data_IF_922586285332
#
_entry.id   IF_922586285332
#
_cell.length_a   1.000
_cell.length_b   1.000
_cell.length_c   1.000
_cell.angle_alpha   90.00
_cell.angle_beta   90.00
_cell.angle_gamma   90.00
#
_symmetry.space_group_name_H-M   'P 1'
#
loop_
_entity.id
_entity.type
_entity.pdbx_description
1 polymer ?
#
# COMPACT_ATOMS: atom_id res chain seq x y z
N UNK A 1 22.80 -6.16 1.00
CA UNK A 1 22.16 -5.26 0.98
C UNK A 1 22.66 -3.72 0.23
N UNK A 2 23.86 -4.25 -0.43
CA UNK A 2 24.65 -2.64 -1.18
C UNK A 2 23.83 -3.36 -2.81
N UNK A 3 22.94 -4.10 -3.04
CA UNK A 3 22.88 -4.43 -4.55
C UNK A 3 21.24 -4.05 -4.70
N UNK A 4 20.51 -4.35 -3.90
CA UNK A 4 19.06 -3.78 -3.55
C UNK A 4 18.73 -2.30 -3.82
N UNK A 5 19.46 -1.58 -2.39
CA UNK A 5 19.59 -0.43 -2.75
C UNK A 5 19.93 0.48 -4.19
N UNK A 6 20.63 -0.26 -4.65
CA UNK A 6 21.52 0.23 -6.00
C UNK A 6 20.40 0.52 -7.05
N UNK A 7 19.28 -0.68 -6.91
CA UNK A 7 18.55 -1.27 -8.10
C UNK A 7 17.21 -0.15 -7.88
N UNK A 8 16.65 -0.59 -6.70
CA UNK A 8 15.23 0.08 -6.05
C UNK A 8 16.04 1.52 -4.87
N UNK A 9 15.71 2.39 -5.34
CA UNK A 9 16.03 4.04 -5.40
C UNK A 9 14.73 4.48 -4.39
N UNK A 10 14.38 5.03 -3.53
CA UNK A 10 13.79 5.46 -2.70
C UNK A 10 12.50 6.13 -3.69
N UNK A 11 12.85 6.74 -4.54
CA UNK A 11 11.60 7.25 -5.69
C UNK A 11 11.06 6.19 -6.50
N UNK A 12 11.81 5.25 -6.66
CA UNK A 12 11.36 4.19 -7.43
C UNK A 12 10.21 3.12 -6.88
N UNK A 13 10.60 2.50 -5.80
CA UNK A 13 9.90 2.50 -4.62
C UNK A 13 8.16 3.03 -4.39
N UNK A 14 8.54 4.28 -3.98
CA UNK A 14 7.57 5.25 -3.65
C UNK A 14 6.58 5.35 -5.47
N UNK A 15 7.00 5.87 -6.28
CA UNK A 15 5.99 5.33 -7.52
C UNK A 15 5.68 3.79 -8.16
N UNK A 16 6.58 2.88 -7.35
CA UNK A 16 5.30 1.25 -7.44
C UNK A 16 4.42 1.12 -6.66
N UNK A 17 5.07 1.95 -5.64
CA UNK A 17 3.60 1.77 -4.22
C UNK A 17 2.54 2.51 -4.94
N UNK A 18 2.81 3.41 -5.29
CA UNK A 18 1.55 4.59 -6.24
C UNK A 18 0.91 3.85 -7.31
N UNK A 19 1.50 3.58 -7.77
CA UNK A 19 1.02 2.66 -9.26
C UNK A 19 0.42 1.26 -8.62
N UNK A 20 0.52 0.31 -8.17
CA UNK A 20 -0.07 -0.59 -7.38
C UNK A 20 -0.76 -0.16 -6.78
N UNK A 21 -1.50 0.93 -6.05
CA UNK A 21 -2.53 1.83 -5.06
C UNK A 21 -3.19 2.11 -5.46
N UNK A 22 -2.91 2.52 -6.95
CA UNK A 22 -4.05 3.32 -8.01
C UNK A 22 -4.77 2.30 -8.76
N UNK A 23 -3.89 0.91 -9.12
CA UNK A 23 -4.03 0.11 -9.53
C UNK A 23 -5.03 -0.80 -9.16
N UNK A 24 -4.98 -1.20 -7.87
CA UNK A 24 -5.75 -2.26 -7.05
C UNK A 24 -6.97 -1.28 -6.52
N UNK A 25 -7.11 0.32 -6.67
CA UNK A 25 -8.24 1.01 -6.48
C UNK A 25 -8.93 0.83 -7.76
N UNK A 26 -8.53 0.89 -8.54
CA UNK A 26 -9.46 0.64 -10.12
C UNK A 26 -10.00 -0.83 -9.52
N UNK A 27 -8.99 -1.84 -9.62
CA UNK A 27 -9.36 -3.01 -9.41
C UNK A 27 -10.76 -3.55 -8.39
N UNK A 28 -10.18 -2.75 -7.66
CA UNK A 28 -11.62 -3.25 -6.39
C UNK A 28 -13.17 -3.04 -6.65
N UNK A 29 -12.79 -2.32 -8.19
CA UNK A 29 -14.81 -2.04 -8.48
C UNK A 29 -14.51 -3.22 -9.53
N UNK A 30 -13.88 -4.11 -10.07
CA UNK A 30 -13.73 -4.76 -10.92
C UNK A 30 -13.98 -6.33 -10.37
N UNK A 31 -15.71 -6.59 -10.63
CA UNK A 31 -16.16 -8.03 -10.41
C UNK A 31 -14.99 -9.29 -10.96
N UNK A 32 -14.27 -10.08 -10.79
CA UNK A 32 -13.77 -11.39 -11.40
C UNK A 32 -14.41 -12.01 -12.20
N UNK A 33 -15.48 -12.28 -11.13
CA UNK A 33 -16.61 -13.74 -11.51
C UNK A 33 -17.58 -13.15 -12.95
N UNK A 34 -18.06 -12.02 -13.26
CA UNK A 34 -18.58 -11.37 -14.26
C UNK A 34 -17.98 -10.65 -15.28
N UNK A 35 -17.06 -9.90 -15.24
CA UNK A 35 -15.83 -9.20 -16.04
C UNK A 35 -16.80 -8.15 -16.20
N UNK A 36 -17.25 -7.31 -15.22
CA UNK A 36 -18.15 -5.93 -14.98
C UNK A 36 -17.86 -5.01 -13.55
N UNK A 37 -17.51 -3.74 -14.03
CA UNK A 37 -17.49 -2.92 -12.45
C UNK A 37 -18.45 -2.29 -12.23
N UNK A 38 -18.43 -2.85 -10.63
CA UNK A 38 -19.51 -2.00 -9.89
C UNK A 38 -19.21 -0.85 -8.88
N UNK A 39 -19.64 0.16 -9.68
CA UNK A 39 -19.50 1.29 -8.87
C UNK A 39 -20.12 1.85 -7.71
N UNK A 40 -21.59 1.17 -7.80
CA UNK A 40 -22.39 1.46 -6.78
C UNK A 40 -22.72 0.45 -5.91
N UNK A 41 -21.71 -0.46 -5.37
CA UNK A 41 -21.26 -1.25 -4.42
C UNK A 41 -20.32 -0.44 -3.18
N UNK A 42 -21.26 -0.21 -2.05
CA UNK A 42 -20.42 0.49 -1.02
C UNK A 42 -19.26 -0.51 -0.75
N UNK A 43 -19.09 -1.61 -0.67
CA UNK A 43 -17.56 -2.18 -0.22
C UNK A 43 -16.71 -1.92 -1.24
N UNK A 44 -16.96 -1.78 -2.07
CA UNK A 44 -15.99 -1.57 -3.14
C UNK A 44 -15.02 -0.67 -3.00
N UNK A 45 -15.28 0.32 -1.93
CA UNK A 45 -14.81 1.78 -1.60
C UNK A 45 -13.71 1.42 -0.43
N UNK A 46 -13.94 0.37 0.14
CA UNK A 46 -13.22 0.48 1.27
C UNK A 46 -11.55 0.05 0.79
N UNK A 47 -11.29 -0.28 0.12
CA UNK A 47 -9.83 -0.20 -0.44
C UNK A 47 -9.10 1.24 -1.13
N UNK A 48 -10.11 2.00 -1.87
CA UNK A 48 -10.09 3.26 -2.32
C UNK A 48 -9.60 3.90 -0.92
N UNK A 49 -10.39 4.31 -0.03
CA UNK A 49 -10.25 4.63 1.04
C UNK A 49 -9.37 4.53 2.13
N UNK A 50 -8.91 3.54 2.26
CA UNK A 50 -7.82 2.89 2.97
C UNK A 50 -6.32 3.54 1.85
N UNK A 51 -6.66 3.53 0.49
CA UNK A 51 -5.50 3.91 -0.06
C UNK A 51 -4.74 5.10 0.16
N UNK A 52 -5.89 6.14 0.40
CA UNK A 52 -5.67 7.53 0.54
C UNK A 52 -4.84 7.62 1.75
N UNK A 53 -4.85 6.94 3.14
CA UNK A 53 -3.97 7.10 3.78
C UNK A 53 -2.43 6.44 3.45
N UNK A 54 -2.52 5.20 2.73
CA UNK A 54 -0.98 4.92 1.81
C UNK A 54 -0.52 5.81 1.47
N UNK A 55 -1.61 6.52 0.85
CA UNK A 55 -0.57 7.83 -0.11
C UNK A 55 -0.34 9.09 0.02
N UNK A 56 -0.90 9.22 1.56
CA UNK A 56 -0.57 10.19 2.38
C UNK A 56 1.04 10.03 2.84
N UNK A 57 0.56 8.59 3.41
CA UNK A 57 1.97 8.30 4.53
C UNK A 57 3.26 8.42 2.96
N UNK A 58 3.22 7.93 1.88
CA UNK A 58 4.16 8.33 0.80
C UNK A 58 4.54 9.51 0.70
N UNK A 59 3.45 10.37 0.21
CA UNK A 59 3.81 11.82 0.53
C UNK A 59 4.50 12.41 1.23
N UNK A 60 4.41 11.69 2.46
CA UNK A 60 5.21 12.82 3.74
C UNK A 60 6.48 12.14 4.26
N UNK A 61 6.59 10.51 3.61
CA UNK A 61 7.62 10.19 3.55
C UNK A 61 8.77 10.96 2.20
N UNK A 62 8.10 11.00 0.91
CA UNK A 62 8.41 11.64 -0.06
C UNK A 62 9.11 12.73 0.41
N UNK A 63 8.29 13.82 0.66
CA UNK A 63 8.57 15.37 0.98
C UNK A 63 9.63 15.18 2.43
N UNK A 64 9.93 14.43 3.27
CA UNK A 64 10.70 14.62 4.46
C UNK A 64 11.87 14.42 3.96
N UNK A 65 12.13 12.95 3.14
CA UNK A 65 13.46 12.70 2.13
C UNK A 65 13.89 13.85 1.43
N UNK A 66 13.07 14.75 0.62
CA UNK A 66 13.72 15.67 -0.33
C UNK A 66 13.61 17.13 0.31
N UNK A 67 13.07 17.28 2.02
CA UNK A 67 13.94 18.73 1.92
C UNK A 67 14.55 18.57 3.56
N UNK A 68 15.10 17.17 3.66
CA UNK A 68 16.14 16.67 4.56
C UNK A 68 15.40 16.92 6.18
N UNK A 69 14.00 16.50 6.34
CA UNK A 69 13.70 17.06 7.67
C UNK A 69 13.50 16.13 8.50
N UNK A 70 13.60 16.46 9.59
CA UNK A 70 13.46 15.60 11.08
C UNK A 70 11.85 14.98 11.14
N UNK A 71 11.52 13.51 11.44
CA UNK A 71 10.63 12.79 12.04
C UNK A 71 9.77 13.62 13.18
N UNK A 72 8.45 13.82 12.96
CA UNK A 72 7.43 14.50 13.14
C UNK A 72 6.58 13.91 14.00
N UNK A 73 5.28 14.37 14.93
CA UNK A 73 5.02 13.57 15.65
C UNK A 73 3.45 13.08 14.84
N UNK A 74 3.15 14.23 13.43
CA UNK A 74 2.07 13.42 12.93
C UNK A 74 2.58 12.72 11.81
N UNK A 75 3.74 12.14 11.29
CA UNK A 75 4.45 11.26 10.43
C UNK A 75 4.32 10.41 11.00
N UNK A 76 4.17 10.26 12.75
CA UNK A 76 4.05 8.92 13.20
C UNK A 76 2.83 7.84 13.63
N UNK A 77 1.81 9.47 13.59
CA UNK A 77 0.43 8.96 13.89
C UNK A 77 -0.36 8.20 12.28
N UNK A 78 0.17 9.15 10.99
CA UNK A 78 0.17 8.34 10.20
C UNK A 78 0.89 6.99 9.87
N UNK A 79 1.94 6.81 10.15
CA UNK A 79 2.89 5.06 10.32
C UNK A 79 1.55 4.10 11.32
N UNK A 80 1.37 4.74 12.27
CA UNK A 80 0.76 3.83 13.10
C UNK A 80 -0.95 3.10 12.36
N UNK A 81 -2.07 4.66 11.58
CA UNK A 81 -2.36 4.26 11.26
C UNK A 81 -2.39 2.93 9.95
N UNK A 82 -1.16 3.52 9.07
CA UNK A 82 -0.99 2.54 7.88
C UNK A 82 -0.16 1.01 8.29
N UNK A 83 0.00 0.93 9.82
CA UNK A 83 -0.14 -0.85 10.63
C UNK A 83 -1.61 -1.46 10.81
N UNK A 84 -2.41 -0.38 11.14
CA UNK A 84 -3.48 -1.33 10.96
C UNK A 84 -3.83 -1.63 9.27
N UNK A 85 -4.15 -0.41 8.97
CA UNK A 85 -4.43 -0.57 7.04
C UNK A 85 -3.28 -2.16 6.45
N UNK A 86 -2.03 -2.47 7.28
CA UNK A 86 -1.50 -3.43 6.82
C UNK A 86 -1.68 -4.86 7.11
N UNK A 87 -2.64 -4.83 8.44
CA UNK A 87 -3.68 -6.16 8.73
C UNK A 87 -4.51 -6.33 7.71
N UNK A 88 -5.68 -5.43 7.16
CA UNK A 88 -6.26 -5.25 6.26
C UNK A 88 -6.10 -5.73 4.93
N UNK A 89 -4.88 -5.58 4.56
CA UNK A 89 -4.10 -5.65 3.24
C UNK A 89 -3.63 -6.97 3.52
N UNK A 90 -3.60 -8.30 4.19
CA UNK A 90 -3.16 -9.29 4.73
C UNK A 90 -4.65 -10.07 4.90
N UNK A 91 -5.74 -9.60 4.86
CA UNK A 91 -7.10 -9.66 4.59
C UNK A 91 -7.30 -10.07 3.78
N UNK A 92 -7.36 -9.00 2.41
CA UNK A 92 -7.42 -9.08 1.36
C UNK A 92 -6.12 -9.67 0.24
N UNK A 93 -5.52 -9.73 0.46
CA UNK A 93 -4.71 -11.32 0.35
C UNK A 93 -5.43 -12.79 0.16
N UNK A 94 -5.54 -12.75 1.55
CA UNK A 94 -6.51 -14.24 1.57
C UNK A 94 -7.67 -14.02 1.04
N UNK A 95 -8.44 -13.09 0.95
CA UNK A 95 -9.78 -12.84 0.19
C UNK A 95 -9.19 -13.40 -1.70
N UNK A 96 -8.54 -12.46 -2.25
CA UNK A 96 -8.07 -12.73 -3.21
C UNK A 96 -7.43 -14.21 -3.76
N UNK A 97 -6.77 -14.81 -2.87
CA UNK A 97 -6.57 -16.52 -2.29
C UNK A 97 -7.70 -17.25 -2.81
N UNK A 98 -8.50 -16.72 -2.36
CA UNK A 98 -9.68 -17.53 -1.51
C UNK A 98 -10.67 -17.69 -2.96
N UNK A 99 -10.53 -16.62 -3.62
CA UNK A 99 -11.34 -16.36 -5.32
C UNK A 99 -10.66 -17.02 -6.30
N UNK A 100 -8.96 -17.09 -6.24
CA UNK A 100 -8.40 -18.33 -6.88
C UNK A 100 -8.84 -19.54 -6.85
N UNK A 101 -8.73 -19.93 -5.74
CA UNK A 101 -9.24 -21.46 -5.47
C UNK A 101 -10.69 -21.93 -5.31
N UNK A 102 -11.28 -20.43 -5.58
CA UNK A 102 -12.38 -21.18 -5.90
C UNK A 102 -12.80 -21.93 -7.38
N UNK A 103 -11.95 -21.74 -8.39
CA UNK A 103 -11.99 -21.91 -9.57
C UNK A 103 -12.07 -23.54 -10.06
N UNK A 104 -11.54 -24.43 -9.09
CA UNK A 104 -11.76 -25.80 -9.25
C UNK A 104 -13.46 -26.39 -9.15
N UNK A 105 -14.45 -25.15 -8.52
CA UNK A 105 -15.80 -25.63 -8.16
C UNK A 105 -16.82 -25.09 -8.94
N UNK A 106 -16.33 -24.75 -10.16
CA UNK A 106 -16.96 -24.45 -11.55
C UNK A 106 -16.81 -24.68 -12.60
N UNK A 107 -17.99 -25.29 -13.50
CA UNK A 107 -17.92 -25.79 -14.63
C UNK A 107 -17.19 -24.95 -15.53
N UNK A 108 -16.67 -25.35 -16.75
CA UNK A 108 -15.79 -24.23 -17.60
C UNK A 108 -16.59 -23.22 -18.45
N UNK A 109 -18.02 -23.50 -18.72
CA UNK A 109 -18.63 -22.83 -19.19
C UNK A 109 -19.25 -21.43 -18.80
N UNK A 110 -19.13 -21.67 -17.14
CA UNK A 110 -20.02 -20.16 -16.56
C UNK A 110 -19.04 -19.43 -16.02
N UNK A 111 -17.56 -19.67 -16.53
CA UNK A 111 -16.27 -18.45 -15.89
C UNK A 111 -16.03 -17.86 -16.90
N UNK A 112 -16.20 -16.53 -17.12
CA UNK A 112 -15.31 -15.47 -17.85
C UNK A 112 -13.49 -16.07 -18.43
N UNK A 113 -13.35 -16.19 -19.87
CA UNK A 113 -11.81 -16.38 -19.96
C UNK A 113 -10.75 -15.28 -18.85
N UNK A 114 -11.40 -14.39 -19.02
CA UNK A 114 -10.46 -13.16 -18.08
C UNK A 114 -10.38 -13.15 -16.47
N UNK A 115 -10.89 -14.50 -16.03
CA UNK A 115 -11.19 -14.66 -14.29
C UNK A 115 -9.66 -15.27 -14.28
N UNK A 116 -9.11 -16.27 -14.51
CA UNK A 116 -7.77 -16.61 -14.12
C UNK A 116 -6.61 -15.59 -14.21
N UNK A 117 -6.67 -14.60 -15.29
CA UNK A 117 -5.62 -13.71 -15.47
C UNK A 117 -5.67 -12.74 -14.29
N UNK A 118 -7.10 -12.05 -14.16
CA UNK A 118 -7.52 -10.97 -13.40
C UNK A 118 -7.09 -11.27 -12.18
N UNK A 119 -7.89 -12.31 -11.58
CA UNK A 119 -7.73 -13.28 -9.77
C UNK A 119 -6.01 -13.44 -9.74
N UNK A 120 -5.42 -13.68 -10.62
CA UNK A 120 -3.62 -14.08 -10.40
C UNK A 120 -3.51 -12.50 -10.35
N UNK A 121 -3.32 -11.58 -11.32
CA UNK A 121 -2.99 -10.61 -11.29
C UNK A 121 -3.38 -9.22 -10.19
N UNK A 122 -4.32 -9.88 -9.43
CA UNK A 122 -4.90 -8.93 -8.34
C UNK A 122 -4.48 -9.72 -7.14
N UNK A 123 -4.37 -10.72 -6.93
CA UNK A 123 -3.05 -11.64 -5.72
C UNK A 123 -2.37 -11.13 -5.82
N UNK A 124 -1.51 -11.00 -6.65
CA UNK A 124 0.31 -10.54 -7.09
C UNK A 124 0.55 -9.27 -6.46
N UNK A 125 -0.82 -8.40 -6.80
CA UNK A 125 -0.60 -6.58 -6.36
C UNK A 125 -0.86 -6.62 -5.10
N UNK A 126 -2.08 -7.25 -4.34
CA UNK A 126 -2.12 -7.51 -3.08
C UNK A 126 -0.91 -8.04 -2.45
N UNK A 127 -0.62 -8.44 -2.57
CA UNK A 127 0.99 -9.46 -2.18
C UNK A 127 2.00 -8.52 -2.48
N UNK A 128 2.41 -7.97 -3.26
CA UNK A 128 3.58 -7.17 -3.44
C UNK A 128 3.59 -5.48 -2.82
N UNK A 129 2.22 -5.24 -2.54
CA UNK A 129 1.92 -3.62 -1.87
C UNK A 129 2.49 -4.00 -0.61
N UNK A 130 2.25 -4.86 0.48
CA UNK A 130 2.82 -4.80 1.96
C UNK A 130 4.03 -4.88 1.75
N UNK A 131 4.84 -5.81 1.19
CA UNK A 131 6.41 -5.73 0.49
C UNK A 131 7.04 -4.19 0.52
N UNK A 132 6.83 -3.87 -0.46
CA UNK A 132 6.34 -2.37 -1.13
C UNK A 132 6.17 -1.23 0.58
N UNK A 133 5.27 -1.44 1.10
CA UNK A 133 5.33 -0.51 2.78
C UNK A 133 6.51 -0.85 3.64
N UNK A 134 6.64 -2.35 3.55
CA UNK A 134 7.79 -2.88 4.58
C UNK A 134 8.79 -1.88 4.48
N UNK A 135 9.29 -2.04 2.94
CA UNK A 135 10.75 -1.70 2.67
C UNK A 135 10.61 -0.04 2.93
N UNK A 136 9.30 0.49 2.38
CA UNK A 136 9.18 2.16 3.08
C UNK A 136 9.44 2.39 4.50
N UNK A 137 8.59 1.45 5.04
CA UNK A 137 9.22 1.57 6.90
C UNK A 137 10.88 1.80 6.84
N UNK A 138 11.66 0.98 6.33
CA UNK A 138 12.45 0.97 6.25
C UNK A 138 13.57 1.92 5.80
N UNK A 139 12.93 2.18 4.54
CA UNK A 139 13.46 3.58 3.72
C UNK A 139 13.33 5.13 4.75
N UNK A 140 12.45 4.85 5.46
CA UNK A 140 12.06 5.84 6.31
C UNK A 140 12.66 6.09 7.48
N UNK A 141 13.32 4.85 8.17
CA UNK A 141 13.98 4.53 9.48
C UNK A 141 15.51 5.10 8.90
N UNK A 142 15.64 4.70 8.09
CA UNK A 142 17.01 5.12 7.07
C UNK A 142 17.66 6.27 7.23
N UNK A 143 16.95 7.34 6.26
CA UNK A 143 16.63 8.46 5.76
C UNK A 143 16.46 9.75 6.68
N UNK A 144 15.36 9.61 7.20
CA UNK A 144 14.69 10.52 8.24
C UNK A 144 15.09 10.25 9.88
N UNK A 145 15.45 8.63 10.03
CA UNK A 145 15.58 8.58 11.35
C UNK A 145 14.64 7.86 11.87
N UNK A 146 15.24 7.87 13.53
CA UNK A 146 13.84 6.90 14.61
C UNK A 146 13.00 7.77 15.23
N UNK A 147 12.14 7.92 15.44
CA UNK A 147 11.24 8.69 16.45
C UNK A 147 11.70 9.20 17.85
N UNK A 148 12.47 10.02 18.34
CA UNK A 148 13.19 10.21 19.45
C UNK A 148 11.94 11.45 20.05
N UNK A 149 11.32 11.41 21.07
CA UNK A 149 10.31 12.11 22.00
C UNK A 149 10.72 13.35 22.72
N UNK A 150 12.22 13.37 22.71
CA UNK A 150 12.56 14.22 23.66
C UNK A 150 13.45 15.59 22.65
N UNK A 151 14.22 15.09 21.74
CA UNK A 151 14.14 15.97 21.02
C UNK A 151 12.82 17.27 19.98
N UNK A 152 12.27 16.43 19.89
CA UNK A 152 11.22 17.01 19.35
C UNK A 152 10.52 18.39 20.17
N UNK A 153 10.79 18.52 21.60
CA UNK A 153 10.16 19.25 22.85
C UNK A 153 11.60 20.76 22.44
N UNK A 154 13.10 19.93 22.31
CA UNK A 154 14.21 20.63 22.82
C UNK A 154 14.06 21.87 20.93
N UNK A 155 14.13 21.28 19.80
CA UNK A 155 14.04 21.38 18.40
C UNK A 155 12.72 22.61 18.36
N UNK A 156 11.74 22.93 19.42
CA UNK A 156 10.65 23.75 19.36
C UNK A 156 10.92 25.08 19.95
N UNK A 157 12.13 25.16 20.75
CA UNK A 157 12.77 26.67 21.34
C UNK A 157 13.36 27.19 20.75
N UNK A 158 12.69 27.57 19.67
CA UNK A 158 13.26 28.38 18.57
C UNK A 158 13.14 30.02 19.22
N UNK A 159 12.52 30.48 20.23
CA UNK A 159 12.08 31.73 20.71
C UNK A 159 12.75 31.81 22.16
N UNK A 160 13.79 31.24 22.55
CA UNK A 160 14.86 31.66 23.16
C UNK A 160 16.27 32.30 22.56
#
# INVERSE_FOLDING_TARGET
MNTLSKIITWKRNILASIVVLLTLSVLSFYGIYTNQFYFLKPDNYIFPILSVVHLLYLYVVWFKITEDELPDPKMRNIEYVLYVVMIIYLFKIYDSAMVLYSIGGFNEHVIPATFKPMATLTLVLYSILPILTLYTFWLRKRYIGIYNFENYNDNLNIWQ
#
